data_IF_273095103459
#
_entry.id   IF_273095103459
#
_cell.length_a   1.000
_cell.length_b   1.000
_cell.length_c   1.000
_cell.angle_alpha   90.00
_cell.angle_beta   90.00
_cell.angle_gamma   90.00
#
_symmetry.space_group_name_H-M   'P 1'
#
loop_
_entity.id
_entity.type
_entity.pdbx_description
1 polymer ?
#
# COMPACT_ATOMS: atom_id res chain seq x y z
N UNK A 1 4.89 28.54 -19.01
CA UNK A 1 4.04 27.43 -18.74
C UNK A 1 3.23 27.57 -17.69
N UNK A 2 1.89 27.30 -17.30
CA UNK A 2 1.27 27.76 -16.22
C UNK A 2 1.29 26.34 -15.57
N UNK A 3 2.17 26.17 -14.97
CA UNK A 3 2.26 24.59 -13.74
C UNK A 3 1.96 24.35 -12.51
N UNK A 4 0.54 25.15 -12.58
CA UNK A 4 -0.04 25.72 -10.85
C UNK A 4 -1.37 25.11 -10.78
N UNK A 5 -2.38 24.86 -11.90
CA UNK A 5 -3.24 24.10 -11.53
C UNK A 5 -3.63 23.11 -12.12
N UNK A 6 -3.78 22.17 -11.63
CA UNK A 6 -4.27 20.49 -11.82
C UNK A 6 -5.70 21.04 -11.91
N UNK A 7 -6.26 20.70 -13.46
CA UNK A 7 -7.63 20.49 -13.50
C UNK A 7 -8.39 19.04 -12.29
N UNK A 8 -9.00 19.45 -11.39
CA UNK A 8 -10.00 18.55 -10.65
C UNK A 8 -10.81 17.22 -11.92
N UNK A 9 -10.95 17.96 -13.05
CA UNK A 9 -11.16 16.99 -13.54
C UNK A 9 -10.48 15.91 -14.36
N UNK A 10 -9.29 16.05 -14.35
CA UNK A 10 -8.26 15.45 -14.42
C UNK A 10 -7.59 14.29 -13.87
N UNK A 11 -7.96 14.61 -12.39
CA UNK A 11 -7.58 13.76 -11.26
C UNK A 11 -8.55 12.41 -11.52
N UNK A 12 -9.94 12.25 -11.66
CA UNK A 12 -10.30 11.02 -12.19
C UNK A 12 -10.00 10.00 -13.48
N UNK A 13 -9.09 10.72 -14.18
CA UNK A 13 -9.10 9.75 -15.48
C UNK A 13 -7.07 9.76 -15.08
N UNK A 14 -6.40 10.04 -13.83
CA UNK A 14 -5.08 10.05 -13.67
C UNK A 14 -4.90 9.72 -12.56
N UNK A 15 -5.26 9.04 -11.44
CA UNK A 15 -5.69 8.90 -10.16
C UNK A 15 -3.88 9.22 -9.53
N UNK A 16 -3.11 8.68 -10.04
CA UNK A 16 -1.83 8.65 -9.78
C UNK A 16 -1.42 10.01 -9.67
N UNK A 17 -1.46 10.67 -9.88
CA UNK A 17 -1.38 12.79 -10.02
C UNK A 17 -2.21 12.62 -8.96
N UNK A 18 -2.83 12.26 -7.81
CA UNK A 18 -3.20 12.56 -6.16
C UNK A 18 -1.90 12.36 -5.32
N UNK A 19 -1.10 11.40 -5.30
CA UNK A 19 -0.42 11.01 -4.71
C UNK A 19 0.90 11.04 -5.06
N UNK A 20 1.17 10.92 -6.61
CA UNK A 20 2.75 11.00 -6.98
C UNK A 20 2.89 11.90 -8.04
N UNK A 21 4.40 12.70 -8.22
CA UNK A 21 4.81 13.38 -9.33
C UNK A 21 4.61 12.89 -10.91
N UNK A 22 3.89 13.34 -11.62
CA UNK A 22 3.83 13.43 -12.89
C UNK A 22 5.25 12.14 -13.41
N UNK A 23 4.90 11.43 -14.00
CA UNK A 23 6.24 10.35 -14.36
C UNK A 23 7.02 9.84 -13.46
N UNK A 24 6.40 9.41 -12.11
CA UNK A 24 6.71 9.18 -11.46
C UNK A 24 6.23 7.24 -11.68
N UNK A 25 7.21 6.51 -11.76
CA UNK A 25 6.59 4.99 -11.50
C UNK A 25 6.59 4.23 -10.24
N UNK A 26 5.71 3.09 -10.20
CA UNK A 26 5.61 2.32 -8.66
C UNK A 26 6.99 2.16 -7.92
N UNK A 27 8.27 1.55 -8.94
CA UNK A 27 9.37 1.36 -8.33
C UNK A 27 10.16 2.89 -7.65
N UNK A 28 9.68 3.71 -8.62
CA UNK A 28 10.30 4.62 -8.00
C UNK A 28 9.41 5.42 -6.24
N UNK A 29 8.38 4.96 -6.64
CA UNK A 29 7.71 5.18 -5.32
C UNK A 29 8.04 3.98 -3.77
N UNK A 30 8.66 2.70 -4.64
CA UNK A 30 8.89 2.03 -3.26
C UNK A 30 9.89 2.42 -2.68
N UNK A 31 11.03 2.85 -4.03
CA UNK A 31 12.51 3.43 -3.27
C UNK A 31 12.20 4.36 -2.44
N UNK A 32 11.68 5.13 -2.52
CA UNK A 32 11.26 6.64 -1.79
C UNK A 32 10.84 6.70 -0.38
N UNK A 33 9.90 5.27 -0.63
CA UNK A 33 9.83 4.80 0.65
C UNK A 33 10.65 3.97 1.66
N UNK A 34 11.15 3.20 1.02
CA UNK A 34 12.67 2.57 1.46
C UNK A 34 13.54 3.72 2.42
N UNK A 35 13.59 4.98 1.34
CA UNK A 35 14.80 5.83 2.30
C UNK A 35 14.15 6.53 3.06
N UNK A 36 12.73 6.48 3.23
CA UNK A 36 12.14 7.08 4.83
C UNK A 36 11.97 5.85 5.70
N UNK A 37 12.81 4.84 5.90
CA UNK A 37 13.19 3.87 6.48
C UNK A 37 14.41 3.54 7.13
N UNK A 38 14.23 3.67 8.48
CA UNK A 38 15.68 3.81 9.12
C UNK A 38 16.17 1.75 9.25
N UNK A 39 17.51 2.22 9.03
CA UNK A 39 18.13 0.85 8.81
C UNK A 39 17.93 -0.02 7.68
N UNK A 40 17.03 0.21 7.01
CA UNK A 40 16.79 -0.61 5.53
C UNK A 40 17.57 -0.40 4.39
N UNK A 41 18.47 -1.06 4.08
CA UNK A 41 19.57 -0.46 2.76
C UNK A 41 18.72 -0.54 1.26
N UNK A 42 18.60 0.30 0.40
CA UNK A 42 18.27 0.11 -1.01
C UNK A 42 18.86 -1.22 -1.42
N UNK A 43 19.78 -1.75 -1.46
CA UNK A 43 20.08 -3.39 -2.08
C UNK A 43 19.46 -4.43 -1.20
N UNK A 44 18.16 -4.03 -0.35
CA UNK A 44 17.69 -5.53 0.02
C UNK A 44 16.34 -5.66 -1.09
N UNK A 45 15.81 -6.45 -1.05
CA UNK A 45 14.86 -7.63 -2.03
C UNK A 45 13.80 -6.64 -1.75
N UNK A 46 13.42 -6.35 -3.65
CA UNK A 46 12.27 -5.76 -3.66
C UNK A 46 11.14 -7.12 -4.32
N UNK A 47 10.04 -6.99 -3.93
CA UNK A 47 9.12 -8.03 -4.83
C UNK A 47 8.29 -7.82 -5.13
N UNK A 48 7.70 -7.89 -6.44
CA UNK A 48 5.94 -7.49 -6.84
C UNK A 48 4.93 -8.88 -6.47
N UNK A 49 4.36 -8.55 -5.73
CA UNK A 49 3.47 -9.96 -5.22
C UNK A 49 2.02 -9.96 -6.43
N UNK A 50 2.29 -9.76 -7.49
CA UNK A 50 1.45 -9.87 -8.21
C UNK A 50 -0.19 -10.64 -8.85
N UNK A 51 -0.41 -11.93 -7.57
CA UNK A 51 -1.02 -12.40 -7.25
C UNK A 51 -1.68 -12.19 -6.69
N UNK A 52 -1.28 -10.95 -5.45
CA UNK A 52 -2.02 -10.08 -4.82
C UNK A 52 -2.53 -9.10 -5.63
N UNK A 53 -1.72 -8.24 -5.90
CA UNK A 53 -2.43 -7.21 -6.46
C UNK A 53 -0.96 -6.67 -7.84
N UNK A 54 -1.27 -5.88 -8.37
CA UNK A 54 -0.53 -5.62 -9.83
C UNK A 54 0.43 -4.33 -9.57
N UNK A 55 0.22 -3.61 -8.45
CA UNK A 55 0.88 -2.46 -7.58
C UNK A 55 0.87 -2.88 -6.32
N UNK A 56 1.20 -3.98 -6.30
CA UNK A 56 1.31 -4.35 -4.58
C UNK A 56 2.80 -5.26 -4.69
N UNK A 57 3.93 -4.47 -3.38
CA UNK A 57 5.23 -4.83 -3.46
C UNK A 57 5.47 -4.93 -2.35
N UNK A 58 6.73 -6.41 -1.66
CA UNK A 58 6.96 -6.06 -0.73
C UNK A 58 8.57 -6.24 -0.87
N UNK A 59 9.15 -5.59 0.17
CA UNK A 59 10.72 -5.03 0.68
C UNK A 59 11.06 -5.20 1.79
N UNK A 60 12.83 -5.72 1.55
CA UNK A 60 12.95 -6.29 2.80
C UNK A 60 12.23 -7.48 3.82
N UNK A 61 11.48 -8.49 2.51
CA UNK A 61 10.71 -9.57 3.38
C UNK A 61 9.99 -8.99 4.27
N UNK A 62 9.40 -7.43 4.42
CA UNK A 62 8.93 -7.31 6.01
C UNK A 62 8.49 -6.06 5.88
N UNK A 63 8.71 -4.89 4.49
CA UNK A 63 7.59 -3.93 4.48
C UNK A 63 6.52 -3.98 3.70
N UNK A 64 5.32 -4.03 2.98
CA UNK A 64 4.39 -4.23 2.30
C UNK A 64 3.44 -2.70 2.14
N UNK A 65 3.87 -2.65 0.19
CA UNK A 65 3.34 -1.18 -0.24
C UNK A 65 2.57 -1.98 -1.25
N UNK A 66 1.08 -1.13 -0.88
CA UNK A 66 0.00 -1.32 -2.03
C UNK A 66 -0.58 -0.11 -2.67
N UNK A 67 0.21 -0.14 -3.52
CA UNK A 67 -0.18 1.47 -4.38
C UNK A 67 -1.82 1.30 -5.37
N UNK A 68 -2.08 0.03 -5.38
CA UNK A 68 -3.68 -0.19 -5.87
C UNK A 68 -4.82 0.86 -6.05
N UNK A 69 -5.13 1.39 -6.98
CA UNK A 69 -6.05 2.15 -7.72
C UNK A 69 -7.32 1.99 -6.64
N UNK A 70 -7.70 0.72 -6.76
CA UNK A 70 -9.25 -0.08 -5.89
C UNK A 70 -8.67 -1.34 -4.44
N UNK A 71 -8.76 -1.07 -3.92
CA UNK A 71 -9.01 -2.02 -3.00
C UNK A 71 -10.00 -2.58 -2.87
N UNK A 72 -9.59 -4.02 -3.10
CA UNK A 72 -10.83 -5.18 -3.09
C UNK A 72 -11.00 -6.30 -1.90
N UNK A 73 -12.00 -6.53 -1.65
CA UNK A 73 -12.22 -7.60 -0.50
C UNK A 73 -10.93 -8.63 -0.78
N UNK A 74 -10.65 -9.24 -2.14
CA UNK A 74 -10.02 -9.96 -2.09
C UNK A 74 -8.79 -9.90 -1.96
N UNK A 75 -7.79 -9.24 -2.22
CA UNK A 75 -6.87 -8.60 -2.72
C UNK A 75 -6.56 -8.17 -0.72
N UNK A 76 -7.41 -7.67 0.20
CA UNK A 76 -7.66 -8.32 1.57
C UNK A 76 -7.62 -9.04 2.33
N UNK A 77 -8.03 -10.13 2.08
CA UNK A 77 -7.72 -11.33 2.23
C UNK A 77 -6.71 -12.10 1.92
N UNK A 78 -5.94 -11.72 0.77
CA UNK A 78 -4.62 -12.19 0.42
C UNK A 78 -3.34 -11.83 1.10
N UNK A 79 -3.31 -10.10 1.60
CA UNK A 79 -2.95 -9.42 2.19
C UNK A 79 -2.28 -10.49 3.91
N UNK A 80 -3.81 -10.68 4.36
CA UNK A 80 -3.94 -11.13 5.62
C UNK A 80 -3.27 -12.61 5.56
N UNK A 81 -2.95 -13.21 4.64
CA UNK A 81 -2.47 -14.85 4.71
C UNK A 81 -0.73 -14.85 4.42
N UNK A 82 -0.28 -13.55 4.46
CA UNK A 82 1.02 -13.80 4.09
C UNK A 82 1.83 -14.26 5.41
N UNK A 83 2.82 -14.98 5.06
CA UNK A 83 3.59 -15.34 5.61
C UNK A 83 5.18 -15.86 5.05
N UNK A 84 5.91 -14.94 5.85
CA UNK A 84 5.80 -14.26 7.16
C UNK A 84 5.10 -12.63 7.22
N UNK A 85 4.37 -12.43 7.98
CA UNK A 85 3.35 -11.22 7.62
C UNK A 85 4.50 -9.82 7.89
N UNK A 86 4.01 -9.09 6.75
CA UNK A 86 4.58 -7.86 7.07
C UNK A 86 4.51 -7.03 8.56
N UNK A 87 5.63 -6.30 8.85
CA UNK A 87 5.71 -5.78 9.97
C UNK A 87 4.93 -4.29 9.71
N UNK A 88 5.13 -3.84 8.79
CA UNK A 88 4.41 -2.70 8.06
C UNK A 88 3.84 -2.72 6.71
N UNK A 89 2.47 -2.39 6.54
CA UNK A 89 1.63 -2.46 5.77
C UNK A 89 1.21 -0.87 5.33
N UNK A 90 1.65 -0.10 4.09
CA UNK A 90 1.85 1.05 3.62
C UNK A 90 0.79 0.75 2.76
N UNK A 91 -0.46 1.89 2.33
CA UNK A 91 -1.40 1.69 1.36
C UNK A 91 -1.37 3.36 1.13
N UNK A 92 -1.51 3.22 -0.31
CA UNK A 92 -2.08 4.83 -0.66
C UNK A 92 -3.43 5.26 -0.20
N UNK A 93 -3.39 6.43 0.04
CA UNK A 93 -4.76 6.93 1.13
C UNK A 93 -6.04 7.37 -0.19
N UNK A 94 -5.47 7.66 -1.45
CA UNK A 94 -6.24 8.19 -2.18
C UNK A 94 -7.49 7.07 -2.69
N UNK A 95 -7.04 5.77 -2.47
CA UNK A 95 -7.52 4.47 -3.29
C UNK A 95 -8.86 4.30 -2.25
N UNK A 96 -9.04 5.20 -0.93
CA UNK A 96 -10.32 5.48 -0.32
C UNK A 96 -11.11 6.62 -0.55
N UNK A 97 -10.29 7.48 -1.52
CA UNK A 97 -11.01 9.26 -1.88
C UNK A 97 -11.47 9.68 -0.24
N UNK A 98 -12.95 10.16 -0.68
CA UNK A 98 -13.60 10.66 0.56
C UNK A 98 -14.51 9.73 1.18
N UNK A 99 -14.10 8.10 0.98
CA UNK A 99 -15.19 7.05 1.72
C UNK A 99 -14.19 6.86 2.86
N UNK A 100 -14.52 7.37 3.91
CA UNK A 100 -13.62 6.98 5.28
C UNK A 100 -14.45 5.86 5.68
N UNK A 101 -15.41 5.43 5.16
CA UNK A 101 -16.23 3.99 6.41
C UNK A 101 -15.71 3.04 5.17
N UNK A 102 -15.06 2.94 3.77
CA UNK A 102 -14.59 1.88 3.27
C UNK A 102 -13.19 1.59 3.67
N UNK A 103 -12.68 2.81 4.02
CA UNK A 103 -11.23 3.12 4.45
C UNK A 103 -11.04 2.43 6.16
N UNK A 104 -12.21 2.52 6.98
CA UNK A 104 -12.06 1.90 8.24
C UNK A 104 -12.58 0.49 8.03
N UNK A 105 -13.39 0.14 7.54
CA UNK A 105 -13.84 -1.39 7.08
C UNK A 105 -12.72 -2.40 7.03
N UNK A 106 -12.02 -1.94 5.73
CA UNK A 106 -10.35 -2.33 4.97
C UNK A 106 -10.08 -3.05 6.50
N UNK A 107 -9.47 -2.10 7.34
CA UNK A 107 -8.51 -1.89 8.25
C UNK A 107 -8.89 -3.20 9.52
N UNK A 108 -10.50 -3.22 9.46
CA UNK A 108 -10.83 -3.68 10.39
C UNK A 108 -10.89 -4.81 9.83
N UNK A 109 -11.50 -5.07 8.89
CA UNK A 109 -11.33 -6.83 7.85
C UNK A 109 -10.04 -7.45 7.85
N UNK A 110 -8.79 -6.29 7.33
CA UNK A 110 -7.45 -6.87 7.62
C UNK A 110 -7.32 -7.32 8.86
N UNK A 111 -7.28 -6.33 9.99
CA UNK A 111 -7.20 -7.01 11.04
C UNK A 111 -8.22 -8.01 11.84
N UNK A 112 -9.04 -7.90 11.77
CA UNK A 112 -9.70 -8.98 11.88
C UNK A 112 -9.20 -10.29 11.05
N UNK A 113 -8.83 -10.83 9.56
CA UNK A 113 -8.22 -12.00 9.23
C UNK A 113 -6.89 -12.15 9.57
N UNK A 114 -6.04 -11.19 10.26
CA UNK A 114 -5.18 -11.56 10.14
C UNK A 114 -4.81 -12.39 11.57
N UNK A 115 -6.05 -11.72 12.90
CA UNK A 115 -5.58 -12.28 14.45
C UNK A 115 -6.32 -14.07 13.67
N UNK A 116 -6.80 -13.92 12.99
CA UNK A 116 -7.76 -15.16 12.39
C UNK A 116 -6.58 -15.82 12.09
N UNK A 117 -5.87 -15.63 11.13
CA UNK A 117 -4.97 -16.44 10.61
C UNK A 117 -3.67 -16.62 11.44
N UNK A 118 -3.54 -15.76 12.61
CA UNK A 118 -2.13 -15.79 13.44
C UNK A 118 -2.41 -16.99 14.36
N UNK A 119 -3.48 -17.40 14.89
CA UNK A 119 -3.99 -18.46 15.63
C UNK A 119 -3.76 -17.99 16.79
N UNK A 120 -2.63 -18.29 18.02
CA UNK A 120 -2.42 -18.02 18.63
C UNK A 120 -1.25 -17.26 19.22
N UNK A 121 -0.85 -16.90 17.96
CA UNK A 121 0.29 -15.48 17.57
C UNK A 121 -0.15 -14.22 17.94
N UNK A 122 0.04 -13.65 18.35
CA UNK A 122 -0.35 -11.84 18.13
C UNK A 122 0.77 -11.36 17.20
N UNK A 123 0.88 -11.35 16.26
CA UNK A 123 1.86 -10.57 15.13
C UNK A 123 1.64 -8.94 15.57
N UNK A 124 2.58 -8.52 15.80
CA UNK A 124 2.75 -7.09 15.92
C UNK A 124 3.05 -6.49 14.27
N UNK A 125 2.11 -5.61 13.44
CA UNK A 125 2.18 -4.70 12.61
C UNK A 125 1.98 -3.39 12.43
N UNK A 126 2.10 -2.04 11.69
CA UNK A 126 1.65 -1.26 11.78
C UNK A 126 0.96 -0.84 10.00
N UNK A 127 0.28 -0.01 9.86
CA UNK A 127 -0.50 0.45 8.92
C UNK A 127 0.00 1.79 8.85
N UNK A 128 0.51 1.98 7.64
CA UNK A 128 0.66 3.71 7.04
C UNK A 128 0.02 4.29 5.91
N UNK A 129 -0.12 5.00 5.62
CA UNK A 129 -1.37 5.93 4.55
C UNK A 129 0.23 6.92 4.12
N UNK A 130 -0.23 6.88 2.57
CA UNK A 130 0.75 7.84 1.35
C UNK A 130 0.26 8.57 0.46
#
# INVERSE_FOLDING_TARGET
>A
MDMGQINVNQLEYAPDLVDFMPGANDIDIVYELMLRQRDVALSETLEQLSDIGSRTYLYASSYLVCLEITITEDLVSKLAKLDPLPIKFIFRDSTFKDDISLKDETFRKLKALIEKNAGASKPTYTVEFI
#
